data_IF_012630793672
#
_entry.id   IF_012630793672
#
_cell.length_a   1.000
_cell.length_b   1.000
_cell.length_c   1.000
_cell.angle_alpha   90.00
_cell.angle_beta   90.00
_cell.angle_gamma   90.00
#
_symmetry.space_group_name_H-M   'P 1'
#
loop_
_entity.id
_entity.type
_entity.pdbx_description
1 polymer ?
#
# COMPACT_ATOMS: atom_id res chain seq x y z
N UNK A 1 27.53 17.13 40.27
CA UNK A 1 27.06 16.40 39.36
C UNK A 1 28.19 15.53 38.47
N UNK A 2 27.82 14.06 38.28
CA UNK A 2 28.51 13.24 37.82
C UNK A 2 27.34 13.05 36.83
N UNK A 3 28.29 13.43 34.97
CA UNK A 3 27.67 12.82 33.80
C UNK A 3 27.92 11.55 33.95
N UNK A 4 27.12 10.60 33.85
CA UNK A 4 26.75 9.32 33.42
C UNK A 4 26.33 9.22 31.84
N UNK A 5 27.47 9.65 30.75
CA UNK A 5 27.00 9.67 29.67
C UNK A 5 27.71 8.29 29.29
N UNK A 6 26.85 7.37 28.35
CA UNK A 6 27.97 6.50 27.14
C UNK A 6 27.60 5.11 27.65
N UNK A 7 26.99 4.32 26.55
CA UNK A 7 26.73 2.80 26.52
C UNK A 7 25.75 2.68 26.40
N UNK A 8 24.99 3.05 25.31
CA UNK A 8 23.56 1.60 24.88
C UNK A 8 24.04 0.38 25.65
N UNK A 9 23.51 -0.45 26.79
CA UNK A 9 23.84 -2.06 26.95
C UNK A 9 23.73 -2.36 25.35
N UNK A 10 24.38 -3.39 25.52
CA UNK A 10 24.76 -4.32 24.11
C UNK A 10 23.68 -4.93 23.94
N UNK A 11 23.06 -5.40 25.30
CA UNK A 11 21.48 -6.00 25.60
C UNK A 11 20.42 -5.41 24.53
N UNK A 12 20.52 -4.31 24.88
CA UNK A 12 19.76 -2.68 24.44
C UNK A 12 19.87 -2.72 22.70
N UNK A 13 21.07 -2.54 22.50
CA UNK A 13 20.93 -2.30 20.69
C UNK A 13 20.85 -3.54 20.31
N UNK A 14 21.16 -4.68 20.92
CA UNK A 14 20.72 -6.18 19.90
C UNK A 14 19.31 -6.49 20.23
N UNK A 15 18.88 -6.08 21.06
CA UNK A 15 16.86 -6.12 21.16
C UNK A 15 16.37 -5.25 20.13
N UNK A 16 16.71 -3.87 20.01
CA UNK A 16 16.88 -2.86 19.15
C UNK A 16 16.87 -3.13 17.73
N UNK A 17 18.02 -4.13 17.88
CA UNK A 17 18.19 -4.66 16.06
C UNK A 17 17.51 -5.70 15.61
N UNK A 18 17.18 -6.41 16.75
CA UNK A 18 16.28 -7.37 16.65
C UNK A 18 14.71 -7.63 16.33
N UNK A 19 14.31 -6.26 16.81
CA UNK A 19 12.93 -5.76 16.92
C UNK A 19 13.07 -4.94 15.64
N UNK A 20 14.18 -4.76 15.04
CA UNK A 20 14.09 -3.73 13.41
C UNK A 20 13.93 -4.70 12.38
N UNK A 21 15.39 -5.61 12.85
CA UNK A 21 15.02 -7.01 11.58
C UNK A 21 13.38 -7.59 11.59
N UNK A 22 13.08 -7.79 12.25
CA UNK A 22 11.71 -8.56 12.71
C UNK A 22 10.59 -7.51 11.89
N UNK A 23 10.44 -6.31 12.14
CA UNK A 23 9.42 -5.43 11.59
C UNK A 23 9.82 -5.37 9.85
N UNK A 24 10.84 -5.45 9.15
CA UNK A 24 11.48 -6.08 8.10
C UNK A 24 11.32 -7.18 7.66
N UNK A 25 11.02 -8.42 8.16
CA UNK A 25 10.25 -9.46 7.98
C UNK A 25 8.39 -9.83 7.95
N UNK A 26 8.04 -9.00 8.59
CA UNK A 26 6.68 -8.93 8.94
C UNK A 26 5.95 -8.72 7.53
N UNK A 27 5.76 -9.69 6.49
CA UNK A 27 5.09 -9.44 5.71
C UNK A 27 3.80 -9.22 5.01
N UNK A 28 4.08 -7.35 5.26
CA UNK A 28 3.58 -6.58 4.23
C UNK A 28 3.96 -7.29 2.98
N UNK A 29 3.92 -8.42 2.10
CA UNK A 29 3.95 -8.17 0.57
C UNK A 29 3.23 -6.80 0.46
N UNK A 30 4.03 -6.07 -0.53
CA UNK A 30 2.98 -4.46 -0.66
C UNK A 30 1.84 -5.62 -1.62
N UNK A 31 0.77 -5.26 -0.92
CA UNK A 31 -0.58 -5.86 -1.91
C UNK A 31 -0.49 -5.13 -3.17
N UNK A 32 -0.59 -6.42 -3.95
CA UNK A 32 0.30 -6.20 -5.43
C UNK A 32 -0.75 -4.70 -5.85
N UNK A 33 -0.07 -3.84 -6.16
CA UNK A 33 -0.49 -2.56 -6.24
C UNK A 33 -1.53 -2.35 -6.70
N UNK A 34 -2.95 -3.23 -6.26
CA UNK A 34 -4.26 -3.37 -6.33
C UNK A 34 -5.22 -1.69 -7.35
N UNK A 35 -4.69 -1.54 -8.82
CA UNK A 35 -5.44 -0.48 -9.26
C UNK A 35 -6.74 -0.12 -9.17
N UNK A 36 -7.44 0.49 -8.62
CA UNK A 36 -8.42 1.17 -8.53
C UNK A 36 -8.85 1.61 -9.84
N UNK A 37 -10.07 1.15 -10.43
CA UNK A 37 -10.24 1.46 -11.92
C UNK A 37 -11.97 1.81 -11.97
N UNK A 38 -12.77 3.47 -11.93
CA UNK A 38 -13.54 3.85 -11.87
C UNK A 38 -14.33 3.60 -12.98
N UNK A 39 -15.57 2.88 -13.43
CA UNK A 39 -16.10 2.38 -14.06
C UNK A 39 -16.89 3.88 -15.16
N UNK A 40 -16.32 4.41 -16.26
CA UNK A 40 -16.84 5.77 -16.55
C UNK A 40 -16.68 6.45 -16.45
N UNK A 41 -14.77 6.39 -16.02
CA UNK A 41 -13.79 7.15 -15.42
C UNK A 41 -14.18 8.77 -14.83
N UNK A 42 -14.43 10.33 -14.70
CA UNK A 42 -15.25 10.98 -14.00
C UNK A 42 -16.82 10.70 -13.87
N UNK A 43 -17.42 10.36 -15.40
CA UNK A 43 -18.90 10.67 -15.56
C UNK A 43 -19.51 9.56 -14.94
N UNK A 44 -18.89 8.08 -14.00
CA UNK A 44 -19.62 7.29 -13.74
C UNK A 44 -20.44 6.35 -14.67
N UNK A 45 -20.83 5.23 -13.78
CA UNK A 45 -21.50 4.39 -15.16
C UNK A 45 -23.01 4.39 -15.40
N UNK A 46 -22.85 4.10 -16.85
CA UNK A 46 -24.12 4.10 -17.47
C UNK A 46 -24.10 3.27 -18.63
N UNK A 47 -24.99 3.64 -19.41
CA UNK A 47 -24.99 2.60 -20.96
C UNK A 47 -23.78 2.80 -21.51
N UNK A 48 -23.59 4.43 -21.49
CA UNK A 48 -22.29 4.44 -22.54
C UNK A 48 -21.49 4.02 -22.27
N UNK A 49 -20.65 3.73 -21.02
CA UNK A 49 -19.57 2.91 -20.79
C UNK A 49 -18.90 2.03 -21.82
N UNK A 50 -19.20 1.57 -23.07
CA UNK A 50 -18.75 0.41 -24.01
C UNK A 50 -17.53 0.89 -24.73
N UNK A 51 -16.89 2.20 -24.77
CA UNK A 51 -15.84 2.34 -24.70
C UNK A 51 -14.81 2.43 -23.89
N UNK A 52 -15.35 2.65 -22.28
CA UNK A 52 -14.44 2.92 -21.75
C UNK A 52 -13.23 2.31 -21.47
N UNK A 53 -13.30 0.67 -21.55
CA UNK A 53 -12.09 -0.28 -21.38
C UNK A 53 -11.28 0.03 -22.16
N UNK A 54 -10.99 0.98 -23.11
CA UNK A 54 -10.20 1.10 -24.71
C UNK A 54 -8.76 1.94 -23.89
N UNK A 55 -7.68 1.46 -24.21
CA UNK A 55 -6.26 1.82 -24.15
C UNK A 55 -5.95 1.66 -22.24
N UNK A 56 -6.70 0.67 -21.80
CA UNK A 56 -7.17 0.41 -20.18
C UNK A 56 -6.02 -0.56 -20.14
N UNK A 57 -4.60 -0.67 -19.48
CA UNK A 57 -3.51 -1.48 -19.20
C UNK A 57 -4.37 -2.49 -17.95
N UNK A 58 -5.32 -3.24 -17.71
CA UNK A 58 -5.74 -3.93 -16.41
C UNK A 58 -4.80 -4.74 -15.92
N UNK A 59 -4.07 -5.60 -15.01
CA UNK A 59 -3.93 -6.45 -14.45
C UNK A 59 -4.62 -6.97 -13.61
N UNK A 60 -4.28 -8.59 -13.03
CA UNK A 60 -4.87 -9.42 -12.25
C UNK A 60 -4.50 -8.35 -10.97
N UNK A 61 -5.44 -8.92 -10.12
CA UNK A 61 -5.78 -8.26 -8.72
C UNK A 61 -6.32 -6.60 -8.99
N UNK A 62 -6.19 -6.00 -9.90
CA UNK A 62 -7.26 -4.68 -10.13
C UNK A 62 -8.75 -4.79 -10.20
N UNK A 63 -9.28 -3.27 -9.49
CA UNK A 63 -10.39 -3.71 -9.15
C UNK A 63 -11.03 -2.40 -10.21
N UNK A 64 -12.48 -3.01 -10.49
CA UNK A 64 -13.46 -1.84 -10.94
C UNK A 64 -14.66 -1.15 -10.13
N UNK A 65 -13.97 -0.05 -9.96
CA UNK A 65 -15.15 0.55 -9.11
C UNK A 65 -16.26 0.91 -9.92
N UNK A 66 -17.61 1.05 -9.50
CA UNK A 66 -18.91 0.96 -10.01
C UNK A 66 -19.80 2.16 -9.26
N UNK A 67 -19.85 3.18 -9.65
CA UNK A 67 -20.34 4.64 -9.14
C UNK A 67 -21.49 5.05 -9.67
N UNK A 68 -22.25 5.56 -9.39
CA UNK A 68 -23.50 6.04 -10.20
C UNK A 68 -23.19 7.30 -10.09
N UNK A 69 -23.51 8.34 -11.35
CA UNK A 69 -23.81 10.05 -11.47
C UNK A 69 -24.49 10.32 -10.08
N UNK A 70 -24.02 11.25 -9.46
CA UNK A 70 -24.97 12.22 -8.29
C UNK A 70 -26.12 13.14 -9.13
#
# INVERSE_FOLDING_TARGET
MARQGGGADMAGILVVVTLLLLQGRGGAEPAENSREWPVGDSEGWSMGVMGWPNYKPFRAGDVLRMFLPA
#
